data_IF_658426684714
#
_entry.id   IF_658426684714
#
_cell.length_a   1.000
_cell.length_b   1.000
_cell.length_c   1.000
_cell.angle_alpha   90.00
_cell.angle_beta   90.00
_cell.angle_gamma   90.00
#
_symmetry.space_group_name_H-M   'P 1'
#
loop_
_entity.id
_entity.type
_entity.pdbx_description
1 polymer ?
#
# COMPACT_ATOMS: atom_id res chain seq x y z
N UNK A 1 -4.01 19.20 1.60
CA UNK A 1 -5.45 18.96 0.71
C UNK A 1 -6.02 17.80 0.70
N UNK A 2 -6.99 17.84 0.65
CA UNK A 2 -7.59 16.80 0.40
C UNK A 2 -7.59 15.48 -1.13
N UNK A 3 -6.98 14.32 -0.91
CA UNK A 3 -6.66 13.94 -1.97
C UNK A 3 -7.36 12.35 -2.46
N UNK A 4 -7.65 11.82 -1.51
CA UNK A 4 -8.86 11.17 -1.32
C UNK A 4 -10.25 11.26 -0.63
N UNK A 5 -11.02 11.03 -1.11
CA UNK A 5 -12.69 10.81 -0.02
C UNK A 5 -13.09 9.69 -0.59
N UNK A 6 -13.43 9.01 0.26
CA UNK A 6 -14.03 7.70 0.63
C UNK A 6 -15.37 7.98 1.09
N UNK A 7 -16.82 7.56 0.49
CA UNK A 7 -18.09 7.85 1.85
C UNK A 7 -18.98 6.97 1.02
N UNK A 8 -19.65 6.34 2.06
CA UNK A 8 -20.34 5.11 2.62
C UNK A 8 -20.36 4.02 1.54
N UNK A 9 -18.64 3.70 1.12
CA UNK A 9 -18.47 3.12 0.29
C UNK A 9 -18.83 1.50 1.10
N UNK A 10 -19.81 0.63 -0.02
CA UNK A 10 -19.73 -0.94 0.66
C UNK A 10 -19.48 -1.65 -0.86
N UNK A 11 -18.97 -2.83 -0.39
CA UNK A 11 -19.27 -4.17 -0.90
C UNK A 11 -19.82 -5.09 -1.32
N UNK A 12 -20.87 -5.98 -1.79
CA UNK A 12 -21.48 -7.01 -2.14
C UNK A 12 -20.51 -7.86 -2.94
N UNK A 13 -20.59 -8.74 -2.91
CA UNK A 13 -20.50 -10.17 -3.84
C UNK A 13 -21.85 -11.25 -4.07
N UNK A 14 -22.29 -11.35 -5.30
CA UNK A 14 -23.35 -11.95 -5.48
C UNK A 14 -22.54 -13.50 -5.64
N UNK A 15 -23.20 -14.80 -5.28
CA UNK A 15 -22.63 -16.24 -5.94
C UNK A 15 -23.62 -17.09 -5.43
N UNK A 16 -23.91 -18.13 -6.64
CA UNK A 16 -25.17 -19.26 -6.32
C UNK A 16 -25.52 -19.36 -4.81
N UNK A 17 -24.67 -19.83 -3.92
CA UNK A 17 -24.51 -19.97 -2.53
C UNK A 17 -25.59 -18.71 -1.83
N UNK A 18 -25.92 -17.77 -2.13
CA UNK A 18 -25.75 -16.53 -1.48
C UNK A 18 -25.04 -15.48 -1.59
N UNK A 19 -25.08 -13.98 -0.91
CA UNK A 19 -24.16 -12.43 -0.82
C UNK A 19 -23.20 -12.75 0.23
N UNK A 20 -22.39 -11.80 0.00
CA UNK A 20 -21.14 -12.02 0.83
C UNK A 20 -21.00 -10.50 0.92
N UNK A 21 -21.11 -9.98 2.09
CA UNK A 21 -21.05 -8.42 2.32
C UNK A 21 -19.14 -8.05 3.08
N UNK A 22 -18.73 -7.92 1.96
CA UNK A 22 -16.56 -8.01 2.07
C UNK A 22 -16.66 -6.44 2.99
N UNK A 23 -17.56 -5.40 2.16
CA UNK A 23 -16.89 -4.08 3.20
C UNK A 23 -18.56 -3.37 2.80
N UNK A 24 -18.79 -2.51 4.45
CA UNK A 24 -20.09 -1.92 4.74
C UNK A 24 -18.97 -0.42 5.45
N UNK A 25 -20.06 0.53 4.55
CA UNK A 25 -20.54 2.09 4.96
C UNK A 25 -18.71 2.59 5.23
N UNK A 26 -17.74 2.36 4.68
CA UNK A 26 -16.52 2.92 4.53
C UNK A 26 -16.34 4.04 4.38
N UNK A 27 -15.67 4.75 5.43
CA UNK A 27 -15.90 6.69 5.40
C UNK A 27 -14.41 7.00 5.94
N UNK A 28 -13.78 7.59 4.98
CA UNK A 28 -12.45 7.92 5.39
C UNK A 28 -11.97 9.36 4.04
N UNK A 29 -10.92 10.07 4.84
CA UNK A 29 -10.46 10.90 4.03
C UNK A 29 -8.92 10.93 3.79
N UNK A 30 -7.93 10.97 2.86
CA UNK A 30 -6.99 11.19 2.98
C UNK A 30 -6.00 12.35 2.16
N UNK A 31 -4.97 12.99 2.77
CA UNK A 31 -4.66 13.96 2.73
C UNK A 31 -3.13 14.02 1.97
N UNK A 32 -3.16 14.75 0.86
CA UNK A 32 -1.59 15.20 -0.06
C UNK A 32 -0.50 14.40 0.74
N UNK A 33 0.37 13.65 0.43
CA UNK A 33 1.54 13.12 1.29
C UNK A 33 1.44 12.35 2.27
N UNK A 34 0.05 12.52 2.85
CA UNK A 34 -0.10 11.79 3.94
C UNK A 34 -0.08 9.99 3.73
N UNK A 35 0.34 9.27 4.64
CA UNK A 35 1.03 7.81 4.95
C UNK A 35 0.07 7.55 5.90
N UNK A 36 -0.98 6.38 5.44
CA UNK A 36 -2.20 5.71 5.39
C UNK A 36 -1.89 4.34 6.06
N UNK A 37 -1.91 3.75 6.75
CA UNK A 37 -1.71 2.11 6.70
C UNK A 37 -3.19 1.39 7.32
N UNK A 38 -3.30 0.21 6.91
CA UNK A 38 -4.65 0.03 6.82
C UNK A 38 -4.51 -1.24 7.35
N UNK A 39 -5.28 -1.90 8.68
CA UNK A 39 -4.73 -2.88 9.60
C UNK A 39 -5.91 -3.88 9.94
N UNK A 40 -6.16 -4.92 9.89
CA UNK A 40 -7.71 -5.78 10.10
C UNK A 40 -7.34 -7.47 9.86
N UNK A 41 -8.62 -7.99 10.45
CA UNK A 41 -8.00 -9.29 10.62
C UNK A 41 -8.00 -9.87 9.29
N UNK A 42 -7.87 -11.16 8.88
CA UNK A 42 -7.76 -12.05 7.32
C UNK A 42 -9.01 -12.06 7.10
N UNK A 43 -9.23 -11.87 5.77
CA UNK A 43 -10.53 -11.78 5.17
C UNK A 43 -11.57 -10.53 5.26
N UNK A 44 -11.45 -9.11 6.26
CA UNK A 44 -12.08 -8.55 6.33
C UNK A 44 -12.20 -7.32 4.85
N UNK A 45 -11.48 -7.76 4.08
CA UNK A 45 -12.08 -6.96 3.28
C UNK A 45 -11.14 -6.00 2.42
N UNK A 46 -9.92 -5.75 3.02
CA UNK A 46 -8.38 -5.10 2.54
C UNK A 46 -8.14 -5.09 1.71
N UNK A 47 -7.95 -6.05 0.85
CA UNK A 47 -7.63 -6.14 -0.44
C UNK A 47 -8.81 -5.76 -1.47
N UNK A 48 -10.30 -5.89 -1.26
CA UNK A 48 -11.59 -5.34 -1.90
C UNK A 48 -11.33 -3.85 -1.85
N UNK A 49 -10.97 -3.23 -0.43
CA UNK A 49 -10.96 -1.88 -0.58
C UNK A 49 -9.65 -1.26 -1.42
N UNK A 50 -8.99 -1.91 -1.54
CA UNK A 50 -7.49 -1.67 -2.37
C UNK A 50 -7.82 -1.48 -3.61
N UNK A 51 -8.87 -2.67 -4.28
CA UNK A 51 -8.95 -3.11 -5.49
C UNK A 51 -10.50 -1.44 -5.96
N UNK A 52 -11.04 -1.32 -4.76
CA UNK A 52 -12.01 -0.37 -5.59
C UNK A 52 -11.18 0.92 -5.73
N UNK A 53 -10.28 1.45 -4.71
CA UNK A 53 -9.11 2.52 -4.56
C UNK A 53 -8.65 2.87 -5.61
N UNK A 54 -8.32 1.13 -6.20
CA UNK A 54 -7.30 1.38 -7.54
C UNK A 54 -7.92 1.37 -8.94
N UNK A 55 -9.44 1.13 -8.70
CA UNK A 55 -10.50 1.47 -9.76
C UNK A 55 -10.25 -0.11 -10.66
N UNK A 56 -10.21 -1.08 -10.39
CA UNK A 56 -10.22 -2.59 -10.64
C UNK A 56 -11.46 -3.31 -10.47
N UNK A 57 -11.76 -2.71 -9.50
CA UNK A 57 -13.41 -3.40 -8.89
C UNK A 57 -14.34 -2.10 -8.60
N UNK A 58 -15.67 -2.33 -8.91
CA UNK A 58 -16.75 -1.24 -8.70
C UNK A 58 -17.27 -1.53 -7.62
N UNK A 59 -17.56 -0.71 -6.59
CA UNK A 59 -18.35 -0.65 -5.10
C UNK A 59 -19.59 -1.08 -5.28
N UNK A 60 -20.48 -1.53 -4.76
CA UNK A 60 -21.75 -1.49 -4.63
C UNK A 60 -22.41 -0.58 -4.08
N UNK A 61 -21.78 0.09 -3.34
CA UNK A 61 -22.69 1.56 -2.78
C UNK A 61 -21.75 2.23 -2.64
N UNK A 62 -22.08 3.58 -2.39
CA UNK A 62 -21.11 4.86 -2.13
C UNK A 62 -19.71 5.08 -3.05
N UNK A 63 -18.77 5.78 -2.96
CA UNK A 63 -18.10 6.40 -4.00
C UNK A 63 -16.91 6.71 -3.61
N UNK A 64 -15.72 6.64 -4.44
CA UNK A 64 -14.28 6.98 -3.95
C UNK A 64 -14.27 8.21 -5.03
N UNK A 65 -13.47 9.03 -4.61
CA UNK A 65 -13.02 10.25 -5.37
C UNK A 65 -12.10 10.62 -5.20
N UNK A 66 -10.35 10.76 -5.88
CA UNK A 66 -9.15 11.20 -6.01
C UNK A 66 -9.16 12.43 -6.64
N UNK A 67 -8.52 13.26 -5.86
CA UNK A 67 -8.82 14.91 -6.09
C UNK A 67 -10.28 15.46 -6.78
N UNK A 68 -10.97 15.33 -6.12
CA UNK A 68 -12.83 15.38 -6.57
C UNK A 68 -13.26 14.71 -8.00
N UNK A 69 -12.18 13.97 -8.64
CA UNK A 69 -13.10 13.22 -9.61
C UNK A 69 -13.39 11.67 -9.23
N UNK A 70 -14.35 11.32 -9.30
CA UNK A 70 -14.81 9.72 -9.44
C UNK A 70 -14.25 8.73 -9.78
N UNK A 71 -13.59 7.88 -8.79
CA UNK A 71 -12.84 6.48 -9.51
C UNK A 71 -14.03 6.05 -9.92
N UNK A 72 -14.32 5.39 -11.26
CA UNK A 72 -14.95 4.70 -11.91
C UNK A 72 -14.17 3.32 -12.70
N UNK A 73 -13.00 3.66 -12.66
CA UNK A 73 -12.15 2.65 -13.64
C UNK A 73 -10.48 2.58 -13.09
N UNK A 74 -9.60 1.99 -13.51
CA UNK A 74 -8.18 1.82 -13.21
C UNK A 74 -7.57 3.36 -14.25
N UNK A 75 -7.04 4.26 -13.40
CA UNK A 75 -6.53 5.55 -13.60
C UNK A 75 -4.57 5.34 -13.81
N UNK A 76 -4.54 6.75 -14.41
CA UNK A 76 -3.27 6.97 -14.67
C UNK A 76 -2.70 7.34 -13.31
N UNK A 77 -3.23 8.17 -12.56
CA UNK A 77 -2.64 8.77 -11.62
C UNK A 77 -2.44 7.50 -10.28
N UNK A 78 -2.64 6.59 -10.81
CA UNK A 78 -2.95 5.58 -9.30
C UNK A 78 -1.40 4.37 -9.57
N UNK A 79 -0.55 4.60 -8.82
CA UNK A 79 0.52 3.07 -8.70
C UNK A 79 0.36 2.33 -8.31
N UNK A 80 0.35 1.08 -8.11
CA UNK A 80 -0.01 -0.15 -7.45
C UNK A 80 1.06 -0.85 -6.81
N UNK A 81 1.58 -1.44 -5.74
CA UNK A 81 2.12 -2.56 -5.70
C UNK A 81 1.47 -4.08 -4.90
N UNK A 82 1.42 -4.66 -5.61
CA UNK A 82 0.66 -6.14 -4.93
C UNK A 82 1.11 -6.86 -4.00
N UNK A 83 0.75 -8.16 -3.32
CA UNK A 83 1.47 -8.56 -2.22
C UNK A 83 2.53 -9.99 -3.24
N UNK A 84 2.41 -10.43 -4.64
CA UNK A 84 3.45 -10.57 -4.91
C UNK A 84 3.79 -9.83 -6.14
N UNK A 85 4.95 -9.41 -6.65
CA UNK A 85 5.68 -8.25 -7.12
C UNK A 85 5.21 -8.56 -8.69
N UNK A 86 4.90 -9.38 -8.92
CA UNK A 86 3.95 -9.55 -10.20
C UNK A 86 4.75 -8.88 -11.53
N UNK A 87 5.98 -9.06 -11.41
CA UNK A 87 7.07 -8.64 -12.75
C UNK A 87 7.04 -9.79 -13.93
N UNK A 88 6.96 -9.10 -14.99
CA UNK A 88 6.67 -9.91 -16.32
C UNK A 88 8.55 -10.49 -16.50
N UNK A 89 8.00 -12.13 -16.53
CA UNK A 89 9.36 -12.63 -16.49
C UNK A 89 10.22 -12.95 -17.78
N UNK A 90 10.04 -12.40 -18.55
CA UNK A 90 10.51 -12.25 -19.66
C UNK A 90 10.82 -10.88 -20.49
N UNK A 91 11.08 -9.84 -19.15
CA UNK A 91 11.46 -8.47 -19.54
C UNK A 91 12.99 -8.52 -18.43
N UNK A 92 13.87 -7.92 -18.56
CA UNK A 92 14.63 -6.85 -17.61
C UNK A 92 13.78 -6.63 -16.71
N UNK A 93 14.54 -5.87 -15.42
CA UNK A 93 14.40 -5.43 -14.51
C UNK A 93 14.40 -3.87 -14.77
N UNK A 94 14.87 -3.35 -15.78
CA UNK A 94 14.48 -1.88 -16.79
C UNK A 94 13.15 -1.98 -17.10
N UNK A 95 13.11 -3.11 -17.97
CA UNK A 95 11.86 -3.13 -18.79
C UNK A 95 10.55 -3.25 -17.96
N UNK A 96 11.10 -3.80 -16.89
CA UNK A 96 9.35 -3.82 -15.94
C UNK A 96 9.53 -2.56 -15.26
N UNK A 97 10.05 -1.75 -14.51
CA UNK A 97 9.99 -0.56 -14.20
C UNK A 97 9.45 0.04 -15.28
N UNK A 98 10.26 0.28 -16.63
CA UNK A 98 9.47 1.35 -17.49
C UNK A 98 8.01 0.80 -18.21
N UNK A 99 7.12 -0.42 -17.72
CA UNK A 99 6.29 -0.56 -18.44
C UNK A 99 4.91 -0.11 -18.34
N UNK A 100 4.63 0.94 -17.33
CA UNK A 100 3.79 1.60 -17.06
C UNK A 100 3.94 2.95 -18.07
N UNK A 101 5.32 3.52 -18.12
CA UNK A 101 5.78 4.16 -19.49
C UNK A 101 5.14 3.64 -20.66
N UNK A 102 5.57 2.75 -21.10
CA UNK A 102 5.04 1.70 -22.79
C UNK A 102 3.39 1.88 -22.60
N UNK A 103 2.70 0.73 -21.81
CA UNK A 103 1.59 1.06 -21.60
C UNK A 103 0.96 2.00 -21.76
N UNK A 104 1.13 3.59 -21.04
CA UNK A 104 0.55 4.81 -20.85
C UNK A 104 1.36 5.44 -22.60
N UNK A 105 1.93 4.97 -23.20
CA UNK A 105 2.84 5.76 -24.52
C UNK A 105 3.75 6.87 -23.66
N UNK A 106 4.17 7.44 -22.58
CA UNK A 106 4.63 8.90 -22.09
C UNK A 106 6.02 8.80 -22.47
N UNK A 107 6.54 8.14 -23.48
CA UNK A 107 8.20 7.97 -23.98
C UNK A 107 9.40 7.86 -23.18
N UNK A 108 9.62 6.53 -23.55
CA UNK A 108 10.44 5.96 -22.99
C UNK A 108 12.35 6.86 -22.46
N UNK A 109 12.19 7.25 -23.47
CA UNK A 109 13.48 8.52 -23.35
C UNK A 109 13.36 9.37 -22.49
N UNK A 110 12.40 9.89 -21.98
CA UNK A 110 12.47 11.23 -21.39
C UNK A 110 12.32 10.50 -19.92
N UNK A 111 11.81 9.04 -19.87
CA UNK A 111 11.55 8.34 -18.19
C UNK A 111 12.59 7.21 -18.14
N UNK A 112 13.76 7.05 -18.78
CA UNK A 112 15.09 6.54 -18.72
C UNK A 112 16.16 7.01 -17.78
N UNK A 113 16.13 8.32 -17.46
CA UNK A 113 17.19 9.00 -16.64
C UNK A 113 16.24 8.50 -14.96
N UNK A 114 14.79 9.05 -15.33
CA UNK A 114 13.62 8.17 -13.84
C UNK A 114 13.74 7.28 -13.26
N UNK A 115 13.85 6.24 -14.60
CA UNK A 115 14.31 4.44 -13.94
C UNK A 115 15.70 4.31 -13.69
N UNK A 116 16.19 4.98 -13.86
CA UNK A 116 17.86 4.68 -13.58
C UNK A 116 17.95 5.54 -11.93
N UNK A 117 17.96 6.45 -11.65
CA UNK A 117 17.73 7.57 -10.19
C UNK A 117 17.10 6.66 -9.93
N UNK A 118 15.48 5.91 -10.10
CA UNK A 118 15.09 5.52 -8.54
C UNK A 118 15.39 3.72 -8.52
N UNK A 119 15.65 3.14 -9.27
CA UNK A 119 16.90 2.15 -9.15
C UNK A 119 17.75 2.06 -8.30
N UNK A 120 18.46 3.25 -8.43
CA UNK A 120 19.45 3.36 -7.81
C UNK A 120 19.30 4.01 -6.24
N UNK A 121 18.13 4.30 -6.51
CA UNK A 121 17.39 5.41 -5.13
C UNK A 121 16.93 3.63 -3.94
N UNK A 122 16.50 2.85 -4.81
CA UNK A 122 16.28 1.18 -4.11
C UNK A 122 17.77 0.45 -3.79
N UNK A 123 18.79 1.08 -4.37
CA UNK A 123 19.82 0.05 -4.11
C UNK A 123 20.07 -1.41 -5.03
N UNK A 124 19.63 -0.87 -6.60
CA UNK A 124 19.30 -1.76 -7.40
C UNK A 124 20.39 -1.26 -8.63
N UNK A 125 21.13 -0.88 -8.55
CA UNK A 125 22.60 -0.40 -9.27
C UNK A 125 22.89 -1.56 -9.68
N UNK A 126 23.23 -1.59 -11.22
CA UNK A 126 23.70 -2.65 -11.88
C UNK A 126 23.34 -4.06 -11.74
N UNK A 127 21.94 -3.51 -11.48
CA UNK A 127 21.00 -4.74 -12.30
C UNK A 127 19.29 -4.85 -13.08
N UNK A 128 19.68 -3.74 -13.86
CA UNK A 128 18.86 -3.12 -14.86
C UNK A 128 18.44 -3.74 -16.19
N UNK A 129 19.89 -4.65 -16.20
CA UNK A 129 19.56 -5.83 -17.50
C UNK A 129 19.62 -7.34 -16.79
N UNK A 130 19.26 -7.34 -15.61
CA UNK A 130 19.04 -8.67 -14.81
C UNK A 130 17.46 -8.95 -14.86
N UNK A 131 16.85 -10.21 -14.89
CA UNK A 131 15.89 -10.57 -15.30
C UNK A 131 15.34 -10.73 -13.94
N UNK A 132 13.85 -11.16 -13.03
CA UNK A 132 13.28 -12.01 -12.25
C UNK A 132 13.65 -12.46 -11.71
N UNK A 133 14.16 -13.54 -11.74
CA UNK A 133 14.62 -14.94 -11.63
C UNK A 133 15.80 -14.71 -11.00
N UNK A 134 16.47 -13.82 -11.43
CA UNK A 134 17.63 -13.57 -10.92
C UNK A 134 18.19 -12.97 -9.43
N UNK A 135 16.73 -12.19 -9.07
CA UNK A 135 16.58 -11.58 -7.89
C UNK A 135 16.32 -12.18 -6.87
N UNK A 136 16.67 -11.93 -5.67
CA UNK A 136 15.86 -12.02 -4.16
C UNK A 136 14.59 -11.78 -4.33
N UNK A 137 13.46 -12.26 -3.53
CA UNK A 137 12.35 -11.73 -3.23
C UNK A 137 12.51 -10.26 -3.13
N UNK A 138 12.89 -9.95 -1.86
CA UNK A 138 13.22 -8.48 -1.52
C UNK A 138 13.51 -7.64 -3.24
N UNK A 139 14.32 -7.88 -3.57
CA UNK A 139 15.10 -6.96 -4.74
C UNK A 139 14.03 -7.12 -6.10
N UNK A 140 12.97 -8.04 -6.04
CA UNK A 140 11.69 -8.05 -6.80
C UNK A 140 10.37 -7.11 -6.17
N UNK A 141 10.41 -7.16 -4.93
CA UNK A 141 9.42 -6.27 -4.42
C UNK A 141 10.10 -4.84 -4.80
N UNK A 142 11.53 -4.50 -4.61
CA UNK A 142 11.67 -3.04 -4.88
C UNK A 142 11.90 -3.09 -6.42
N UNK A 143 11.63 -4.10 -7.07
CA UNK A 143 11.23 -3.43 -8.86
C UNK A 143 9.88 -3.37 -8.58
N UNK A 144 8.71 -3.82 -8.20
CA UNK A 144 7.58 -3.53 -8.08
C UNK A 144 7.25 -2.03 -7.81
N UNK A 145 7.72 -1.82 -6.62
CA UNK A 145 7.95 -0.54 -5.64
C UNK A 145 7.97 0.93 -6.73
N UNK A 146 9.50 0.18 -7.73
CA UNK A 146 10.10 1.55 -8.44
C UNK A 146 9.34 1.19 -9.61
N UNK A 147 8.80 0.26 -10.32
CA UNK A 147 7.84 0.24 -11.50
C UNK A 147 6.29 1.19 -10.95
N UNK A 148 6.08 0.74 -9.84
CA UNK A 148 4.74 2.07 -9.39
C UNK A 148 4.68 3.30 -9.43
N UNK A 149 6.60 3.62 -9.28
CA UNK A 149 6.79 5.02 -8.86
C UNK A 149 6.77 5.86 -10.24
N UNK A 150 7.29 5.16 -11.42
CA UNK A 150 8.10 5.11 -12.88
C UNK A 150 7.36 6.52 -13.40
N UNK A 151 6.03 6.43 -13.03
CA UNK A 151 5.12 7.69 -13.81
C UNK A 151 4.58 8.62 -13.53
N UNK A 152 5.37 8.83 -12.34
CA UNK A 152 4.86 10.11 -10.77
C UNK A 152 3.15 9.78 -10.31
N UNK A 153 2.77 8.71 -10.12
CA UNK A 153 1.20 9.12 -9.51
C UNK A 153 0.88 9.58 -8.20
N UNK A 154 -0.17 10.53 -7.92
CA UNK A 154 -0.51 11.35 -7.20
C UNK A 154 -0.49 10.20 -6.16
N UNK A 155 -1.11 9.04 -6.10
CA UNK A 155 -1.03 7.82 -4.95
C UNK A 155 -0.62 6.66 -5.21
N UNK A 156 0.34 5.86 -4.46
CA UNK A 156 0.63 4.29 -4.09
C UNK A 156 -0.54 4.07 -3.09
N UNK A 157 -1.02 2.90 -4.39
CA UNK A 157 -1.68 1.33 -3.21
C UNK A 157 -0.71 0.52 -2.84
N UNK A 158 -0.85 -0.18 -1.87
CA UNK A 158 -0.10 -0.92 -1.25
C UNK A 158 -0.52 -2.31 -0.87
N UNK A 159 -0.53 -3.02 -1.08
CA UNK A 159 -1.27 -4.76 -0.71
C UNK A 159 -0.30 -5.66 -0.21
N UNK A 160 -0.20 -5.93 1.24
CA UNK A 160 0.83 -6.14 1.81
C UNK A 160 2.31 -6.73 1.18
N UNK A 161 2.32 -5.70 0.84
CA UNK A 161 3.98 -5.39 -0.18
C UNK A 161 5.03 -6.64 0.10
N UNK A 162 5.27 -6.91 1.70
CA UNK A 162 6.18 -7.36 2.28
C UNK A 162 5.58 -8.53 3.28
N UNK A 163 4.67 -9.21 2.71
CA UNK A 163 4.23 -10.66 3.46
C UNK A 163 5.04 -11.66 2.97
N UNK A 164 5.32 -11.82 2.25
CA UNK A 164 6.43 -12.97 1.64
C UNK A 164 8.17 -12.85 1.97
N UNK A 165 8.29 -11.89 2.70
CA UNK A 165 9.82 -11.82 2.75
C UNK A 165 10.05 -12.24 4.48
N UNK A 166 11.18 -12.28 4.59
CA UNK A 166 11.68 -12.84 6.39
C UNK A 166 12.12 -11.33 7.28
N UNK A 167 12.14 -11.90 8.21
CA UNK A 167 11.55 -10.64 9.43
C UNK A 167 12.61 -9.80 8.87
N UNK A 168 13.93 -10.05 8.48
CA UNK A 168 15.05 -9.24 8.67
C UNK A 168 15.09 -8.57 6.86
N UNK A 169 14.37 -8.76 6.13
CA UNK A 169 14.32 -8.39 5.05
C UNK A 169 13.27 -7.37 4.87
N UNK A 170 12.15 -8.12 5.48
CA UNK A 170 11.13 -7.25 5.96
C UNK A 170 11.51 -5.68 6.77
N UNK A 171 12.37 -5.48 8.02
CA UNK A 171 12.91 -4.16 8.57
C UNK A 171 13.26 -3.77 7.54
N UNK A 172 14.19 -4.17 6.75
CA UNK A 172 15.31 -3.58 5.52
C UNK A 172 14.32 -3.30 4.72
N UNK A 173 13.00 -3.39 4.23
CA UNK A 173 12.40 -2.90 3.45
C UNK A 173 11.04 -1.88 4.10
N UNK A 174 11.42 -1.91 5.48
CA UNK A 174 10.09 -0.65 6.05
C UNK A 174 10.87 0.56 5.86
N UNK A 175 12.33 0.15 6.98
CA UNK A 175 13.41 1.50 6.46
C UNK A 175 13.39 1.76 4.75
N UNK A 176 13.79 1.15 4.02
CA UNK A 176 13.49 1.50 2.52
C UNK A 176 12.53 2.64 2.16
N UNK A 177 10.95 2.12 2.66
CA UNK A 177 9.72 2.38 1.56
C UNK A 177 9.75 3.57 2.74
N UNK A 178 10.01 3.56 3.95
CA UNK A 178 10.42 5.34 4.65
C UNK A 178 10.89 6.37 4.01
N UNK A 179 12.10 6.07 3.49
CA UNK A 179 13.23 6.63 2.75
C UNK A 179 13.04 6.92 1.40
N UNK A 180 12.59 5.73 0.84
CA UNK A 180 12.19 6.42 -0.30
C UNK A 180 10.61 7.39 -0.27
N UNK A 181 9.58 7.52 0.66
CA UNK A 181 8.10 8.03 0.71
C UNK A 181 8.76 9.09 0.99
N UNK A 182 10.20 9.96 2.53
CA UNK A 182 10.50 11.20 2.82
C UNK A 182 11.02 11.59 1.83
N UNK A 183 11.59 11.24 0.88
CA UNK A 183 12.37 12.13 -0.61
C UNK A 183 11.44 12.13 -1.85
N UNK A 184 9.99 10.97 -1.37
CA UNK A 184 9.01 11.70 -2.73
C UNK A 184 7.72 12.12 -2.53
N UNK A 185 7.49 12.00 -1.13
CA UNK A 185 5.96 12.51 -0.53
C UNK A 185 4.99 12.16 -1.28
N UNK A 186 4.98 10.92 -1.54
CA UNK A 186 3.64 10.59 -2.22
C UNK A 186 2.28 9.96 -1.10
N UNK A 187 1.05 9.96 -1.90
CA UNK A 187 0.13 9.65 -0.72
C UNK A 187 -0.05 8.43 -0.80
N UNK A 188 0.38 7.97 0.40
CA UNK A 188 0.09 5.88 0.47
C UNK A 188 -0.44 5.53 1.14
N UNK A 189 -1.31 4.71 0.80
CA UNK A 189 -2.44 3.97 1.30
C UNK A 189 -1.82 2.41 1.31
N UNK A 190 -0.96 1.79 2.55
CA UNK A 190 -0.68 0.52 2.78
C UNK A 190 -1.60 0.03 3.62
N UNK A 191 -1.36 -1.64 3.17
CA UNK A 191 -2.37 -2.52 3.57
C UNK A 191 -1.16 -3.43 4.90
N UNK A 192 -1.54 -3.55 5.76
CA UNK A 192 -0.64 -5.13 6.07
C UNK A 192 -1.23 -5.84 7.03
N UNK A 193 -0.63 -6.91 7.60
CA UNK A 193 -1.41 -7.62 8.79
C UNK A 193 -0.58 -7.36 10.26
N UNK A 194 0.36 -6.41 10.19
CA UNK A 194 1.57 -6.42 11.26
C UNK A 194 1.22 -4.59 11.52
N UNK A 195 1.05 -5.15 12.45
CA UNK A 195 0.93 -3.61 13.55
C UNK A 195 1.84 -2.77 13.77
N UNK A 196 2.85 -3.15 14.56
CA UNK A 196 4.19 -2.91 14.74
C UNK A 196 4.38 -2.18 12.98
N UNK A 197 4.57 -2.83 11.98
CA UNK A 197 4.71 -2.22 10.73
C UNK A 197 4.08 -1.23 10.19
N UNK A 198 2.41 -1.25 10.81
CA UNK A 198 1.50 -0.24 10.14
C UNK A 198 2.12 1.48 11.22
N UNK A 199 2.28 1.48 12.52
CA UNK A 199 2.60 2.30 13.18
C UNK A 199 3.68 2.71 13.08
N UNK A 200 5.06 1.63 12.63
CA UNK A 200 6.18 1.93 11.83
C UNK A 200 6.69 3.47 10.88
N UNK A 201 5.31 2.62 10.04
CA UNK A 201 5.33 3.66 8.17
C UNK A 201 4.52 4.81 8.48
N UNK A 202 3.50 4.51 9.60
CA UNK A 202 2.21 5.51 8.79
C UNK A 202 2.15 6.68 9.73
N UNK A 203 1.39 7.71 9.26
CA UNK A 203 1.02 8.79 10.03
C UNK A 203 -0.23 8.51 10.83
N UNK A 204 -1.10 7.46 9.96
CA UNK A 204 -2.73 7.18 10.16
C UNK A 204 -2.37 5.65 10.70
N UNK A 205 -3.35 5.19 10.87
CA UNK A 205 -3.70 3.77 11.57
C UNK A 205 -4.96 3.65 11.36
N UNK A 206 -5.91 3.16 10.17
CA UNK A 206 -7.09 2.78 10.16
C UNK A 206 -7.30 1.38 10.48
N UNK A 207 -7.95 1.06 11.43
CA UNK A 207 -8.48 -0.60 12.23
C UNK A 207 -9.95 -0.76 11.40
N UNK A 208 -9.77 -2.19 10.46
CA UNK A 208 -10.79 -2.31 9.94
C UNK A 208 -11.35 -4.05 11.08
N UNK A 209 -12.53 -3.69 11.28
CA UNK A 209 -13.58 -5.28 12.15
C UNK A 209 -13.50 -6.28 10.98
N UNK A 210 -13.47 -7.22 11.63
CA UNK A 210 -14.09 -8.66 10.74
C UNK A 210 -15.17 -8.28 9.78
N UNK A 211 -15.09 -9.12 9.05
CA UNK A 211 -16.63 -8.99 8.01
C UNK A 211 -17.83 -9.41 8.10
N UNK A 212 -18.55 -7.70 7.80
CA UNK A 212 -18.07 -7.08 7.24
C UNK A 212 -17.22 -6.14 7.48
N UNK A 213 -16.35 -5.51 6.68
CA UNK A 213 -15.44 -4.81 6.72
C UNK A 213 -15.89 -3.40 7.57
N UNK A 214 -15.67 -2.86 8.18
CA UNK A 214 -15.90 -1.41 8.60
C UNK A 214 -14.54 -0.55 9.34
N UNK A 215 -14.10 0.70 9.28
CA UNK A 215 -13.90 1.30 10.01
C UNK A 215 -14.10 1.52 11.40
N UNK A 216 -13.21 0.55 12.44
CA UNK A 216 -13.85 1.07 13.74
C UNK A 216 -13.00 2.14 14.40
N UNK A 217 -11.47 2.48 13.75
CA UNK A 217 -11.02 3.14 14.67
C UNK A 217 -10.07 4.10 13.37
N UNK A 218 -9.74 5.56 13.45
CA UNK A 218 -8.57 5.91 13.31
C UNK A 218 -7.39 6.58 13.78
N UNK A 219 -6.37 5.89 14.27
CA UNK A 219 -5.21 6.26 14.85
C UNK A 219 -4.07 7.12 14.12
N UNK A 220 -4.31 8.30 15.02
CA UNK A 220 -2.81 8.69 14.65
C UNK A 220 -2.00 8.49 14.92
N UNK A 221 -0.76 8.81 14.38
CA UNK A 221 0.58 7.84 14.80
C UNK A 221 1.40 9.54 15.39
N UNK A 222 1.95 9.98 16.29
CA UNK A 222 2.80 11.44 16.90
C UNK A 222 4.13 11.06 16.52
N UNK A 223 4.34 9.95 16.29
CA UNK A 223 5.84 9.29 16.35
C UNK A 223 6.48 10.68 15.48
N UNK A 224 7.52 11.20 15.46
CA UNK A 224 8.30 11.56 14.34
C UNK A 224 9.17 10.64 13.47
N UNK A 225 9.51 11.39 12.44
CA UNK A 225 10.04 10.45 11.28
C UNK A 225 11.68 11.37 10.67
N UNK A 226 13.07 10.82 10.68
CA UNK A 226 12.78 9.30 10.45
C UNK A 226 12.85 8.55 11.62
N UNK A 227 11.83 7.40 11.38
CA UNK A 227 11.87 6.83 12.48
C UNK A 227 12.96 5.20 12.08
N UNK A 228 14.11 5.43 13.27
CA UNK A 228 14.87 3.91 13.08
C UNK A 228 14.09 2.97 14.02
N UNK A 229 14.79 1.93 13.40
CA UNK A 229 14.22 0.26 14.00
C UNK A 229 13.97 0.28 15.56
N UNK A 230 15.17 0.91 16.31
CA UNK A 230 14.88 0.89 17.66
C UNK A 230 14.12 2.07 18.14
N UNK A 231 13.34 2.21 17.34
CA UNK A 231 12.44 3.45 17.55
C UNK A 231 10.93 2.45 18.03
N UNK A 232 11.05 1.11 17.81
CA UNK A 232 9.93 0.25 17.60
C UNK A 232 10.03 -0.57 19.71
N UNK A 233 11.21 -0.24 20.27
CA UNK A 233 11.49 -0.19 21.36
C UNK A 233 11.04 0.77 22.75
N UNK A 234 11.13 1.90 22.49
CA UNK A 234 10.97 2.80 22.57
C UNK A 234 9.19 3.35 23.48
N UNK A 235 9.57 3.67 24.71
CA UNK A 235 8.14 3.96 25.17
C UNK A 235 6.92 4.30 24.70
N UNK A 236 7.21 5.21 23.82
CA UNK A 236 6.10 5.94 23.11
C UNK A 236 5.80 5.08 21.62
N UNK A 237 6.59 4.07 21.31
CA UNK A 237 5.74 3.01 20.51
C UNK A 237 4.71 2.18 20.85
N UNK A 238 4.93 1.56 21.70
CA UNK A 238 3.81 1.05 22.64
C UNK A 238 2.92 0.76 23.00
N UNK A 239 2.12 1.88 23.48
CA UNK A 239 0.84 2.61 23.41
C UNK A 239 0.46 2.54 21.66
N UNK A 240 0.64 2.56 21.20
CA UNK A 240 0.04 2.63 19.34
C UNK A 240 -0.28 1.08 19.62
N UNK A 241 0.90 0.34 19.48
CA UNK A 241 0.63 -1.03 19.40
C UNK A 241 -0.39 -1.79 20.46
N UNK A 242 -0.61 -1.46 21.57
CA UNK A 242 -1.50 -2.22 22.22
C UNK A 242 -2.52 -1.42 22.26
N UNK A 243 -3.16 -0.25 22.19
CA UNK A 243 -4.00 0.38 21.60
C UNK A 243 -5.01 -0.30 20.28
N UNK A 244 -3.80 -0.83 19.16
CA UNK A 244 -4.89 -1.15 17.86
C UNK A 244 -4.90 -2.62 18.26
N UNK A 245 -4.31 -3.23 18.96
CA UNK A 245 -4.50 -4.56 19.32
C UNK A 245 -5.51 -4.93 20.55
N UNK A 246 -6.09 -4.26 21.57
CA UNK A 246 -6.75 -3.93 22.19
C UNK A 246 -7.96 -3.77 21.49
N UNK A 247 -8.00 -2.94 20.37
CA UNK A 247 -9.73 -3.10 19.78
C UNK A 247 -9.52 -4.47 18.83
N UNK A 248 -8.98 -5.12 18.77
CA UNK A 248 -9.01 -6.55 18.26
C UNK A 248 -9.07 -7.48 19.37
N UNK A 249 -9.34 -7.02 20.16
CA UNK A 249 -9.10 -8.55 21.39
C UNK A 249 -10.48 -7.79 22.40
N UNK A 250 -10.74 -6.57 22.37
CA UNK A 250 -12.24 -6.25 22.68
C UNK A 250 -13.20 -6.68 22.26
N UNK A 251 -13.65 -7.26 21.15
CA UNK A 251 -14.17 -8.22 20.01
C UNK A 251 -13.49 -9.56 19.69
N UNK A 252 -12.95 -9.91 20.55
CA UNK A 252 -12.92 -11.42 20.19
C UNK A 252 -12.08 -11.71 19.14
N UNK A 253 -10.97 -11.32 18.40
CA UNK A 253 -10.80 -11.29 17.11
C UNK A 253 -9.43 -11.71 17.07
N UNK A 254 -8.58 -11.56 18.35
CA UNK A 254 -7.34 -12.40 18.35
C UNK A 254 -7.37 -13.27 19.83
N UNK A 255 -7.32 -14.53 19.89
CA UNK A 255 -7.09 -15.07 20.83
C UNK A 255 -5.48 -14.77 21.78
N UNK A 256 -6.34 -14.79 22.82
CA UNK A 256 -5.29 -13.97 24.04
C UNK A 256 -3.84 -15.27 24.44
#
# INVERSE_FOLDING_TARGET
>A
MEVIAVKELSKRYSSRDGSVHALQEINFKVNEGEFIAVVGPSGCGKSTLLKILAGILPPSNGEVRLRSTPITGPRRDIGVVFQSPVLFPWRSVLDNVLLPVDVQRLGRDGHLKVAMDLLSLVGLDGFERRYPWELSGGMQQRVAITRALIHDPAMLLMDVPFGALDAMTREQMNLELQRIWLERRKTVIFITHSIPEAVFLADRVLVMTPRPGCIMDDVQVKIPRPRALEAMNFPEFAPYVHSIRGRFNAKGMIDA
#
